data_IF_709498039210
#
_entry.id   IF_709498039210
#
_cell.length_a   1.000
_cell.length_b   1.000
_cell.length_c   1.000
_cell.angle_alpha   90.00
_cell.angle_beta   90.00
_cell.angle_gamma   90.00
#
_symmetry.space_group_name_H-M   'P 1'
#
loop_
_entity.id
_entity.type
_entity.pdbx_description
1 polymer ?
#
# COMPACT_ATOMS: atom_id res chain seq x y z
N UNK A 1 -14.28 -19.55 -12.24
CA UNK A 1 -12.76 -18.49 -11.56
C UNK A 1 -13.52 -18.08 -10.22
N UNK A 2 -12.96 -18.19 -8.76
CA UNK A 2 -13.33 -17.80 -8.12
C UNK A 2 -13.18 -16.12 -8.14
N UNK A 3 -14.44 -15.42 -7.40
CA UNK A 3 -14.67 -14.42 -7.04
C UNK A 3 -14.08 -13.81 -6.16
N UNK A 4 -13.25 -12.47 -6.96
CA UNK A 4 -12.49 -11.50 -5.19
C UNK A 4 -13.65 -10.62 -5.04
N UNK A 5 -13.60 -10.20 -3.64
CA UNK A 5 -14.50 -9.04 -3.22
C UNK A 5 -13.25 -7.68 -4.03
N UNK A 6 -14.17 -6.50 -4.18
CA UNK A 6 -13.41 -5.39 -4.40
C UNK A 6 -12.75 -4.76 -3.43
N UNK A 7 -12.63 -5.11 -2.34
CA UNK A 7 -11.86 -5.17 -1.17
C UNK A 7 -10.35 -5.95 -1.14
N UNK A 8 -10.70 -7.22 -1.69
CA UNK A 8 -9.93 -8.12 -1.92
C UNK A 8 -8.49 -7.99 -3.08
N UNK A 9 -9.17 -6.88 -4.41
CA UNK A 9 -8.85 -6.69 -5.42
C UNK A 9 -8.00 -5.40 -5.01
N UNK A 10 -8.67 -4.19 -4.30
CA UNK A 10 -7.78 -2.98 -3.90
C UNK A 10 -6.53 -3.58 -2.66
N UNK A 11 -6.69 -4.43 -1.75
CA UNK A 11 -5.96 -4.72 -1.17
C UNK A 11 -4.76 -5.30 -2.06
N UNK A 12 -5.05 -6.27 -2.71
CA UNK A 12 -3.86 -7.11 -3.88
C UNK A 12 -3.05 -5.77 -4.97
N UNK A 13 -3.87 -4.57 -5.17
CA UNK A 13 -3.36 -3.79 -5.89
C UNK A 13 -2.05 -2.79 -5.15
N UNK A 14 -2.70 -2.36 -3.92
CA UNK A 14 -1.82 -1.32 -2.83
C UNK A 14 -0.65 -2.13 -2.49
N UNK A 15 -0.71 -3.70 -2.16
CA UNK A 15 0.40 -4.92 -2.12
C UNK A 15 1.26 -4.49 -3.07
N UNK A 16 0.98 -4.71 -4.15
CA UNK A 16 1.57 -4.71 -5.34
C UNK A 16 2.37 -3.23 -5.59
N UNK A 17 1.51 -2.43 -6.13
CA UNK A 17 2.10 -1.13 -5.78
C UNK A 17 3.22 -0.78 -4.85
N UNK A 18 3.24 -1.23 -3.36
CA UNK A 18 4.34 -1.28 -2.62
C UNK A 18 5.44 -1.94 -2.67
N UNK A 19 5.37 -3.58 -3.19
CA UNK A 19 6.23 -4.16 -4.09
C UNK A 19 7.10 -3.50 -5.17
N UNK A 20 6.02 -2.93 -6.05
CA UNK A 20 6.92 -1.90 -7.01
C UNK A 20 7.55 -1.14 -6.33
N UNK A 21 7.69 -0.08 -5.38
CA UNK A 21 8.22 1.15 -5.40
C UNK A 21 9.09 0.24 -4.33
N UNK A 22 9.38 -0.80 -3.42
CA UNK A 22 10.52 -1.62 -3.14
C UNK A 22 11.74 -1.88 -4.61
N UNK A 23 10.88 -2.48 -5.40
CA UNK A 23 12.13 -2.89 -6.28
C UNK A 23 12.48 -1.76 -7.01
N UNK A 24 11.67 -0.49 -7.26
CA UNK A 24 12.36 1.13 -7.81
C UNK A 24 13.67 1.62 -6.65
N UNK A 25 13.29 1.54 -5.35
CA UNK A 25 14.45 1.91 -4.64
C UNK A 25 15.70 0.70 -4.28
N UNK A 26 15.38 -0.36 -4.42
CA UNK A 26 16.51 -1.49 -4.68
C UNK A 26 17.28 -0.94 -6.05
N UNK A 27 16.51 -0.42 -6.82
CA UNK A 27 17.34 0.12 -8.27
C UNK A 27 18.20 1.12 -8.37
N UNK A 28 17.50 2.03 -7.34
CA UNK A 28 17.66 3.57 -7.61
C UNK A 28 18.25 3.91 -5.58
N UNK A 29 19.52 4.31 -5.30
CA UNK A 29 20.17 3.83 -4.12
C UNK A 29 19.97 5.09 -3.70
N UNK A 30 19.72 5.92 -4.24
CA UNK A 30 19.25 7.41 -3.76
C UNK A 30 18.13 8.00 -4.07
N UNK A 31 17.50 7.21 -4.08
CA UNK A 31 15.54 6.82 -3.60
C UNK A 31 15.20 6.03 -3.16
N UNK A 32 16.33 5.22 -2.38
CA UNK A 32 15.42 3.81 -1.51
C UNK A 32 14.85 4.66 -0.34
N UNK A 33 15.28 5.29 0.58
CA UNK A 33 14.39 5.72 1.47
C UNK A 33 12.96 6.45 1.26
N UNK A 34 13.22 7.17 0.21
CA UNK A 34 11.55 7.50 0.06
C UNK A 34 10.80 7.02 -1.24
N UNK A 35 11.71 5.85 -1.23
CA UNK A 35 10.61 4.71 -2.41
C UNK A 35 10.18 3.61 -1.21
N UNK A 36 10.98 3.87 -0.39
CA UNK A 36 10.80 2.65 1.28
C UNK A 36 9.43 3.47 1.95
N UNK A 37 9.45 4.56 2.25
CA UNK A 37 8.46 5.08 2.59
C UNK A 37 7.16 5.65 2.32
N UNK A 38 7.36 5.32 0.77
CA UNK A 38 6.23 5.18 -0.17
C UNK A 38 5.40 3.85 -0.13
N UNK A 39 6.58 2.86 -0.21
CA UNK A 39 5.83 1.38 -0.13
C UNK A 39 5.08 1.50 1.23
N UNK A 40 5.78 1.70 2.48
CA UNK A 40 4.98 1.40 3.50
C UNK A 40 4.04 2.47 4.15
N UNK A 41 3.96 3.20 3.26
CA UNK A 41 1.95 4.03 3.22
C UNK A 41 0.96 2.87 2.30
N UNK A 42 1.22 2.33 1.00
CA UNK A 42 0.64 1.55 0.86
C UNK A 42 0.28 0.56 1.65
N UNK A 43 1.17 -0.25 2.42
CA UNK A 43 0.81 -1.45 3.09
C UNK A 43 0.37 -0.86 4.60
N UNK A 44 0.64 -0.39 4.86
CA UNK A 44 -0.51 0.46 5.69
C UNK A 44 -1.92 0.29 5.22
N UNK A 45 -2.43 1.31 4.27
CA UNK A 45 -3.56 1.33 3.79
C UNK A 45 -3.89 0.10 3.59
N UNK A 46 -3.29 -1.19 2.59
CA UNK A 46 -3.69 -2.21 2.43
C UNK A 46 -3.88 -3.00 3.78
N UNK A 47 -3.61 -2.92 4.75
CA UNK A 47 -3.31 -3.35 5.77
C UNK A 47 -4.87 -3.23 6.66
N UNK A 48 -5.17 -1.79 7.03
CA UNK A 48 -6.27 -0.80 6.85
C UNK A 48 -7.25 -1.67 6.38
N UNK A 49 -7.72 -1.56 5.05
CA UNK A 49 -8.79 -1.86 3.96
C UNK A 49 -9.12 -3.38 4.45
N UNK A 50 -7.82 -4.27 4.45
CA UNK A 50 -8.20 -5.80 4.39
C UNK A 50 -8.79 -6.25 6.28
N UNK A 51 -8.56 -5.44 7.06
CA UNK A 51 -8.92 -5.56 8.88
C UNK A 51 -10.49 -5.01 8.92
N UNK A 52 -10.46 -3.76 8.42
CA UNK A 52 -11.34 -3.07 8.51
C UNK A 52 -11.76 -2.22 7.13
N UNK A 53 -12.72 -2.48 6.32
CA UNK A 53 -13.04 -1.51 5.09
C UNK A 53 -13.73 -0.50 5.22
N UNK A 54 -15.11 -0.44 6.18
CA UNK A 54 -15.34 0.75 6.59
C UNK A 54 -14.63 1.23 7.88
N UNK A 55 -13.59 1.32 8.55
CA UNK A 55 -12.68 1.79 9.06
C UNK A 55 -12.66 3.32 9.07
N UNK A 56 -12.41 3.87 10.28
CA UNK A 56 -12.58 5.85 10.02
C UNK A 56 -11.31 6.15 10.86
N UNK A 57 -10.60 7.25 9.92
CA UNK A 57 -9.26 7.05 10.07
C UNK A 57 -9.18 8.90 10.90
N UNK A 58 -8.77 9.59 11.70
CA UNK A 58 -8.77 10.93 11.41
C UNK A 58 -7.37 11.17 11.00
N UNK A 59 -7.67 12.05 9.73
CA UNK A 59 -6.51 12.82 8.57
C UNK A 59 -6.11 13.60 9.30
N UNK A 60 -4.98 14.25 10.16
CA UNK A 60 -4.95 15.31 10.18
C UNK A 60 -4.97 16.31 8.91
N UNK A 61 -5.70 17.41 8.86
CA UNK A 61 -5.74 18.19 7.99
C UNK A 61 -4.07 19.79 8.30
N UNK A 62 -3.44 19.54 7.13
CA UNK A 62 -2.33 20.63 7.41
C UNK A 62 -2.57 21.78 7.34
#
# INVERSE_FOLDING_TARGET
MPAASHVSLAVRLLRDAAGFFRNVGEQNPELKEEMFDNADVYDRVAQLLENDPDGLIELEED
#
